data_IF_192050606115
#
_entry.id   IF_192050606115
#
_cell.length_a   1.000
_cell.length_b   1.000
_cell.length_c   1.000
_cell.angle_alpha   90.00
_cell.angle_beta   90.00
_cell.angle_gamma   90.00
#
_symmetry.space_group_name_H-M   'P 1'
#
loop_
_entity.id
_entity.type
_entity.pdbx_description
1 polymer ?
#
# COMPACT_ATOMS: atom_id res chain seq x y z
N UNK A 1 -3.29 25.35 0.46
CA UNK A 1 -2.23 25.17 -0.88
C UNK A 1 -3.06 25.45 -2.10
N UNK A 2 -4.05 24.89 -2.14
CA UNK A 2 -4.67 25.49 -3.15
C UNK A 2 -5.91 26.27 -2.37
N UNK A 3 -6.04 27.16 -2.75
CA UNK A 3 -7.39 27.88 -2.89
C UNK A 3 -8.52 28.01 -3.57
N UNK A 4 -8.85 26.22 -3.77
CA UNK A 4 -9.79 26.14 -4.58
C UNK A 4 -11.32 26.39 -4.26
N UNK A 5 -11.80 27.45 -4.93
CA UNK A 5 -13.04 28.13 -5.01
C UNK A 5 -14.21 26.48 -4.71
N UNK A 6 -14.08 25.69 -5.85
CA UNK A 6 -14.73 24.39 -6.36
C UNK A 6 -14.00 23.28 -5.53
N UNK A 7 -14.82 23.44 -4.14
CA UNK A 7 -14.47 22.18 -3.65
C UNK A 7 -15.45 20.82 -4.10
N UNK A 8 -16.49 21.46 -4.42
CA UNK A 8 -17.14 19.99 -4.52
C UNK A 8 -17.62 19.50 -5.84
N UNK A 9 -16.31 19.91 -6.68
CA UNK A 9 -15.81 19.47 -8.41
C UNK A 9 -14.88 18.77 -7.72
N UNK A 10 -13.60 19.49 -6.97
CA UNK A 10 -12.31 18.52 -6.59
C UNK A 10 -12.98 17.32 -5.49
N UNK A 11 -13.83 17.61 -4.69
CA UNK A 11 -14.23 16.22 -4.35
C UNK A 11 -14.85 15.18 -4.99
N UNK A 12 -16.11 15.87 -6.05
CA UNK A 12 -16.05 14.48 -6.59
C UNK A 12 -15.33 14.45 -7.88
N UNK A 13 -14.55 14.24 -8.08
CA UNK A 13 -13.28 14.24 -9.14
C UNK A 13 -12.52 13.31 -8.12
N UNK A 14 -12.15 13.50 -7.28
CA UNK A 14 -11.69 12.52 -6.57
C UNK A 14 -12.27 11.21 -6.05
N UNK A 15 -13.61 11.52 -5.84
CA UNK A 15 -14.18 10.03 -5.39
C UNK A 15 -14.33 9.27 -6.60
N UNK A 16 -14.35 9.82 -7.65
CA UNK A 16 -14.47 8.93 -9.19
C UNK A 16 -13.56 8.42 -9.14
N UNK A 17 -12.30 8.97 -9.31
CA UNK A 17 -11.18 8.71 -10.11
C UNK A 17 -10.17 7.28 -9.63
N UNK A 18 -10.22 7.24 -8.58
CA UNK A 18 -9.61 6.13 -7.97
C UNK A 18 -10.58 4.64 -7.90
N UNK A 19 -12.00 4.65 -7.43
CA UNK A 19 -12.89 3.58 -7.58
C UNK A 19 -13.01 3.44 -8.76
N UNK A 20 -13.38 4.10 -9.67
CA UNK A 20 -13.72 4.36 -11.44
C UNK A 20 -12.34 3.35 -12.11
N UNK A 21 -11.22 3.86 -11.74
CA UNK A 21 -9.94 2.62 -11.55
C UNK A 21 -10.05 1.29 -11.40
N UNK A 22 -10.49 1.60 -9.99
CA UNK A 22 -10.39 -0.42 -9.46
C UNK A 22 -11.69 -0.82 -9.96
N UNK A 23 -12.87 -0.47 -10.36
CA UNK A 23 -14.08 -0.65 -10.90
C UNK A 23 -13.57 -1.45 -12.84
N UNK A 24 -13.20 -0.16 -13.19
CA UNK A 24 -12.14 -1.04 -14.84
C UNK A 24 -11.36 -1.92 -14.68
N UNK A 25 -10.17 -2.23 -13.62
CA UNK A 25 -9.53 -3.39 -13.75
C UNK A 25 -10.37 -4.99 -12.92
N UNK A 26 -11.40 -4.55 -12.27
CA UNK A 26 -12.33 -5.56 -11.81
C UNK A 26 -13.14 -6.08 -12.99
N UNK A 27 -13.99 -4.93 -13.91
CA UNK A 27 -14.60 -5.63 -15.07
C UNK A 27 -13.53 -6.55 -16.26
N UNK A 28 -12.39 -5.40 -16.47
CA UNK A 28 -11.09 -6.71 -17.35
C UNK A 28 -11.21 -7.37 -16.95
N UNK A 29 -11.12 -7.94 -15.44
CA UNK A 29 -10.47 -9.35 -14.57
C UNK A 29 -11.71 -10.42 -15.16
N UNK A 30 -13.22 -9.68 -14.82
CA UNK A 30 -13.97 -10.33 -14.62
C UNK A 30 -14.66 -11.19 -16.25
N UNK A 31 -14.35 -9.98 -17.47
CA UNK A 31 -14.31 -10.37 -18.70
C UNK A 31 -13.31 -11.54 -19.15
N UNK A 32 -12.42 -11.84 -18.66
CA UNK A 32 -10.97 -12.60 -19.02
C UNK A 32 -11.88 -14.06 -18.14
N UNK A 33 -12.32 -14.03 -17.02
CA UNK A 33 -12.74 -15.08 -16.27
C UNK A 33 -14.05 -15.50 -17.02
N UNK A 34 -15.12 -14.66 -17.80
CA UNK A 34 -16.11 -15.28 -18.50
C UNK A 34 -15.49 -15.81 -19.94
N UNK A 35 -15.15 -15.38 -20.37
CA UNK A 35 -13.79 -16.33 -21.66
C UNK A 35 -14.04 -17.48 -21.28
N UNK A 36 -13.24 -17.83 -20.21
CA UNK A 36 -12.63 -19.63 -19.74
C UNK A 36 -14.23 -19.93 -19.30
N UNK A 37 -15.05 -19.83 -19.01
CA UNK A 37 -16.46 -20.20 -18.56
C UNK A 37 -16.42 -20.65 -17.36
N UNK A 38 -15.14 -19.92 -16.11
CA UNK A 38 -14.95 -20.70 -14.86
C UNK A 38 -16.10 -20.11 -14.11
N UNK A 39 -16.18 -21.14 -13.24
CA UNK A 39 -17.58 -20.70 -11.79
C UNK A 39 -17.19 -19.79 -11.32
N UNK A 40 -16.59 -19.14 -11.07
CA UNK A 40 -15.52 -17.62 -10.43
C UNK A 40 -16.38 -16.13 -11.05
N UNK A 41 -17.06 -16.68 -12.33
CA UNK A 41 -17.46 -15.43 -12.61
C UNK A 41 -18.43 -14.98 -12.21
N UNK A 42 -18.80 -13.41 -11.83
CA UNK A 42 -19.47 -12.74 -10.87
C UNK A 42 -20.70 -12.29 -11.59
N UNK A 43 -21.80 -12.72 -11.69
CA UNK A 43 -22.85 -12.52 -12.51
C UNK A 43 -23.25 -11.07 -13.02
N UNK A 44 -23.69 -10.66 -13.78
CA UNK A 44 -24.07 -9.36 -14.09
C UNK A 44 -24.72 -8.49 -13.23
N UNK A 45 -25.59 -8.71 -12.20
CA UNK A 45 -26.38 -8.18 -11.27
C UNK A 45 -25.62 -8.08 -10.21
N UNK A 46 -24.66 -8.78 -9.93
CA UNK A 46 -24.21 -8.64 -8.48
C UNK A 46 -22.70 -7.40 -8.68
N UNK A 47 -22.23 -7.78 -10.38
CA UNK A 47 -21.02 -6.64 -10.55
C UNK A 47 -22.25 -4.89 -10.25
N UNK A 48 -23.06 -4.85 -10.79
CA UNK A 48 -23.81 -3.45 -10.79
C UNK A 48 -24.15 -3.49 -9.14
N UNK A 49 -24.64 -3.99 -8.16
CA UNK A 49 -24.86 -3.96 -6.59
C UNK A 49 -23.61 -3.65 -6.22
N UNK A 50 -22.74 -4.60 -6.41
CA UNK A 50 -21.13 -3.83 -5.84
C UNK A 50 -20.51 -2.83 -6.23
N UNK A 51 -20.57 -2.63 -8.00
CA UNK A 51 -20.65 -0.82 -7.98
C UNK A 51 -21.29 0.06 -7.29
N UNK A 52 -22.70 0.30 -7.44
CA UNK A 52 -23.30 0.86 -6.43
C UNK A 52 -23.06 1.24 -4.94
N UNK A 53 -22.64 -0.02 -4.68
CA UNK A 53 -22.61 0.10 -3.02
C UNK A 53 -21.16 0.59 -2.58
N UNK A 54 -20.00 0.71 -3.63
CA UNK A 54 -18.84 1.16 -3.65
C UNK A 54 -18.39 2.22 -3.85
N UNK A 55 -19.70 3.14 -4.92
CA UNK A 55 -19.69 3.74 -5.10
C UNK A 55 -20.23 5.27 -4.05
N UNK A 56 -21.56 4.47 -3.47
CA UNK A 56 -22.36 5.14 -2.03
C UNK A 56 -21.08 4.91 -1.12
N UNK A 57 -20.95 4.37 -0.63
CA UNK A 57 -19.91 4.20 0.29
C UNK A 57 -18.47 5.28 0.57
N UNK A 58 -18.13 5.30 -1.04
CA UNK A 58 -16.64 5.91 -1.91
C UNK A 58 -17.20 7.46 -1.27
N UNK A 59 -18.45 8.16 -2.22
CA UNK A 59 -19.17 9.30 -2.03
C UNK A 59 -18.88 9.87 -0.63
N UNK A 60 -20.11 8.90 0.32
CA UNK A 60 -20.33 9.48 1.59
C UNK A 60 -19.18 9.17 2.19
N UNK A 61 -18.07 8.55 2.41
CA UNK A 61 -16.97 9.23 2.76
C UNK A 61 -16.14 9.73 2.44
N UNK A 62 -15.77 10.55 1.52
CA UNK A 62 -15.04 11.48 0.76
C UNK A 62 -15.57 12.62 1.14
N UNK A 63 -17.45 12.73 0.70
CA UNK A 63 -17.92 13.58 1.34
C UNK A 63 -17.81 14.55 2.60
N UNK A 64 -18.12 13.61 3.16
CA UNK A 64 -17.73 13.49 4.92
C UNK A 64 -16.29 14.41 5.18
N UNK A 65 -15.23 13.64 5.00
CA UNK A 65 -14.03 14.14 5.10
C UNK A 65 -13.43 15.31 4.49
N UNK A 66 -14.63 16.08 3.17
CA UNK A 66 -14.15 17.25 2.62
C UNK A 66 -15.04 18.13 3.61
N UNK A 67 -16.12 17.73 4.26
CA UNK A 67 -16.92 19.14 4.92
C UNK A 67 -16.40 19.04 6.18
N UNK A 68 -15.75 18.12 7.09
CA UNK A 68 -14.76 18.19 8.06
C UNK A 68 -13.96 19.40 7.75
N UNK A 69 -13.00 18.78 6.58
CA UNK A 69 -11.93 19.90 5.93
C UNK A 69 -12.19 21.21 6.07
N UNK A 70 -13.72 21.67 5.74
CA UNK A 70 -13.98 23.32 5.19
C UNK A 70 -14.64 23.76 6.21
N UNK A 71 -15.20 22.78 7.61
CA UNK A 71 -15.23 23.75 9.03
C UNK A 71 -13.91 23.91 9.53
N UNK A 72 -12.85 23.45 9.51
CA UNK A 72 -11.79 23.66 10.36
C UNK A 72 -11.16 24.85 9.12
N UNK A 73 -10.90 26.32 10.30
CA UNK A 73 -10.04 26.99 10.11
C UNK A 73 -8.68 26.85 9.71
N UNK A 74 -8.35 27.28 8.11
CA UNK A 74 -6.98 26.82 7.04
C UNK A 74 -5.99 26.80 8.30
N UNK A 75 -5.22 25.64 8.36
CA UNK A 75 -3.97 25.88 9.22
C UNK A 75 -2.91 27.23 9.08
N UNK A 76 -2.71 27.81 9.61
CA UNK A 76 -1.75 28.94 9.25
C UNK A 76 -0.49 27.99 9.74
N UNK A 77 0.85 28.59 8.46
CA UNK A 77 1.23 27.58 8.36
C UNK A 77 2.48 28.35 9.37
N UNK A 78 3.73 27.61 10.16
CA UNK A 78 4.24 28.38 11.08
C UNK A 78 5.64 28.89 10.63
N UNK A 79 5.80 28.80 9.08
CA UNK A 79 6.96 30.27 8.70
C UNK A 79 6.73 30.46 7.18
N UNK A 80 6.63 31.64 7.11
CA UNK A 80 7.08 32.44 6.03
C UNK A 80 8.18 31.25 4.80
N UNK A 81 7.26 31.11 3.87
CA UNK A 81 7.51 29.93 2.93
C UNK A 81 8.70 31.24 1.95
N UNK A 82 9.96 31.23 1.65
CA UNK A 82 10.59 31.88 1.06
C UNK A 82 10.31 31.76 -0.65
N UNK A 83 10.22 33.06 -1.54
CA UNK A 83 9.99 32.62 -2.60
C UNK A 83 10.71 31.95 -3.72
N UNK A 84 12.14 32.05 -3.37
CA UNK A 84 13.21 31.57 -4.26
C UNK A 84 13.43 29.86 -3.49
N UNK A 85 13.42 28.99 -4.49
CA UNK A 85 13.64 27.65 -3.98
C UNK A 85 14.99 28.04 -3.90
N UNK A 86 14.93 27.39 -2.68
CA UNK A 86 16.87 26.96 -2.37
C UNK A 86 17.26 25.35 -2.97
N UNK A 87 18.14 25.59 -3.21
CA UNK A 87 19.12 24.51 -4.36
C UNK A 87 19.15 23.65 -3.57
N UNK A 88 18.99 22.04 -3.33
CA UNK A 88 19.26 21.08 -3.08
C UNK A 88 20.43 20.96 -2.71
N UNK A 89 20.59 20.10 -1.68
CA UNK A 89 22.49 19.96 -1.12
C UNK A 89 21.91 18.59 -1.55
N UNK A 90 23.54 18.50 -1.67
CA UNK A 90 24.27 16.36 -2.24
C UNK A 90 23.49 15.79 -0.76
N UNK A 91 22.83 14.65 -1.23
CA UNK A 91 22.12 14.26 -0.13
C UNK A 91 23.46 13.03 0.41
N UNK A 92 23.92 12.31 1.45
CA UNK A 92 24.91 11.84 1.67
C UNK A 92 24.06 10.19 1.29
N UNK A 93 25.09 9.44 0.69
CA UNK A 93 25.02 7.96 -0.09
C UNK A 93 23.86 7.05 0.57
N UNK A 94 23.71 7.06 2.12
CA UNK A 94 22.53 6.62 2.30
C UNK A 94 21.45 6.67 2.50
N UNK A 95 20.97 8.13 2.01
CA UNK A 95 19.86 9.17 1.37
C UNK A 95 19.13 8.92 0.35
N UNK A 96 20.49 8.34 -0.77
CA UNK A 96 19.77 8.11 -2.16
C UNK A 96 18.44 7.55 -1.97
N UNK A 97 17.66 7.76 -2.93
CA UNK A 97 16.22 7.52 -3.29
C UNK A 97 15.83 5.88 -3.35
N UNK A 98 17.11 5.41 -3.87
CA UNK A 98 17.02 3.61 -4.42
C UNK A 98 17.17 2.66 -3.15
N UNK A 99 18.41 3.32 -2.27
CA UNK A 99 18.64 3.00 -0.84
C UNK A 99 17.37 2.99 0.35
N UNK A 100 17.22 4.09 0.27
CA UNK A 100 15.75 4.37 1.00
C UNK A 100 15.03 3.35 0.82
N UNK A 101 13.92 3.30 -0.53
CA UNK A 101 13.14 2.35 -1.00
C UNK A 101 13.65 0.89 -0.76
N UNK A 102 14.58 0.87 -1.52
CA UNK A 102 15.36 -0.64 -0.79
C UNK A 102 15.06 -1.51 0.90
N UNK A 103 15.93 -0.49 1.58
CA UNK A 103 15.79 -0.28 2.87
C UNK A 103 14.53 -0.68 3.93
N UNK A 104 13.59 0.82 3.00
CA UNK A 104 11.94 1.01 3.57
C UNK A 104 11.38 -0.29 3.12
N UNK A 105 11.65 -1.20 2.32
CA UNK A 105 11.01 -2.68 1.68
C UNK A 105 11.17 -3.96 2.59
N UNK A 106 11.97 -3.80 3.44
CA UNK A 106 12.78 -4.96 3.98
C UNK A 106 12.27 -5.48 5.54
N UNK A 107 11.53 -3.94 6.21
CA UNK A 107 10.83 -4.29 7.48
C UNK A 107 9.16 -5.12 7.17
N UNK A 108 8.78 -4.19 6.25
CA UNK A 108 7.48 -5.07 5.39
C UNK A 108 7.49 -6.51 5.14
N UNK A 109 8.48 -6.31 4.35
CA UNK A 109 8.92 -7.50 3.62
C UNK A 109 8.88 -8.96 5.06
N UNK A 110 9.97 -8.76 6.07
CA UNK A 110 9.96 -9.64 7.03
C UNK A 110 8.57 -9.84 7.98
N UNK A 111 7.51 -8.99 7.62
CA UNK A 111 6.38 -9.15 8.43
C UNK A 111 5.27 -10.17 7.95
N UNK A 112 5.05 -9.50 6.45
CA UNK A 112 4.79 -10.40 5.30
C UNK A 112 5.19 -11.89 5.46
N UNK A 113 6.18 -12.38 5.36
CA UNK A 113 7.17 -13.72 5.64
C UNK A 113 6.91 -14.34 6.43
N UNK A 114 6.49 -13.37 7.58
CA UNK A 114 5.78 -14.75 8.98
C UNK A 114 4.61 -14.68 8.93
N UNK A 115 3.31 -14.07 8.05
CA UNK A 115 2.32 -14.82 7.88
C UNK A 115 2.30 -15.82 6.88
N UNK A 116 2.94 -15.55 5.84
CA UNK A 116 3.11 -16.80 4.87
C UNK A 116 3.22 -17.94 5.35
N UNK A 117 4.48 -18.25 6.23
CA UNK A 117 4.83 -19.43 7.01
C UNK A 117 3.66 -19.72 7.74
N UNK A 118 2.96 -19.10 8.64
CA UNK A 118 1.80 -19.75 9.60
C UNK A 118 0.64 -19.91 8.76
N UNK A 119 0.52 -19.48 7.44
CA UNK A 119 -0.62 -19.93 6.31
C UNK A 119 -0.28 -21.18 5.83
N UNK A 120 0.98 -21.42 5.50
CA UNK A 120 1.37 -22.73 5.15
C UNK A 120 1.22 -23.95 5.94
N UNK A 121 1.88 -23.74 7.14
CA UNK A 121 1.22 -24.41 8.27
C UNK A 121 0.33 -24.67 8.32
N UNK A 122 -0.68 -23.87 8.72
CA UNK A 122 -1.81 -23.88 9.20
C UNK A 122 -2.79 -24.86 8.25
N UNK A 123 -2.36 -24.38 6.41
CA UNK A 123 -2.78 -25.30 5.35
C UNK A 123 -2.19 -26.81 5.78
N UNK A 124 -1.27 -27.13 6.26
CA UNK A 124 -0.45 -28.64 6.30
C UNK A 124 -1.71 -29.17 7.94
N UNK A 125 -2.01 -28.67 8.41
CA UNK A 125 -2.39 -29.13 9.72
C UNK A 125 -4.46 -28.59 9.52
N UNK A 126 -4.94 -28.15 8.12
CA UNK A 126 -6.07 -28.91 7.75
C UNK A 126 -7.19 -28.05 8.78
N UNK A 127 -6.52 -27.13 9.31
CA UNK A 127 -6.90 -26.03 10.48
C UNK A 127 -7.64 -24.00 9.84
N UNK A 128 -8.46 -24.62 8.78
CA UNK A 128 -8.96 -23.11 8.58
C UNK A 128 -9.82 -22.41 9.40
N UNK A 129 -10.45 -22.85 10.04
CA UNK A 129 -11.11 -21.41 11.03
C UNK A 129 -10.39 -20.69 11.80
N UNK A 130 -8.98 -20.86 11.85
CA UNK A 130 -8.10 -19.93 12.47
C UNK A 130 -7.26 -19.05 11.77
N UNK A 131 -7.44 -19.54 9.92
CA UNK A 131 -6.57 -18.43 9.15
C UNK A 131 -7.23 -16.90 9.32
N UNK A 132 -8.84 -16.92 8.78
CA UNK A 132 -9.31 -15.99 8.25
C UNK A 132 -9.30 -14.64 9.62
N UNK A 133 -9.41 -15.03 10.92
CA UNK A 133 -9.11 -13.93 12.18
C UNK A 133 -7.71 -13.85 12.52
N UNK A 134 -6.56 -14.63 12.00
CA UNK A 134 -5.53 -14.01 12.24
C UNK A 134 -4.80 -13.30 11.12
N UNK A 135 -5.59 -13.42 9.81
CA UNK A 135 -4.55 -12.47 8.67
C UNK A 135 -5.50 -11.35 8.53
N UNK A 136 -6.69 -10.99 9.75
CA UNK A 136 -7.45 -10.06 9.52
C UNK A 136 -6.30 -8.93 10.45
N UNK A 137 -5.60 -9.78 11.98
CA UNK A 137 -4.62 -8.90 12.47
C UNK A 137 -3.74 -8.57 11.76
N UNK A 138 -2.72 -9.53 11.41
CA UNK A 138 -1.58 -9.30 10.78
C UNK A 138 -1.87 -8.51 9.41
N UNK A 139 -2.90 -8.22 8.53
CA UNK A 139 -3.02 -6.83 7.85
C UNK A 139 -3.41 -5.89 8.57
N UNK A 140 -4.10 -5.53 9.81
CA UNK A 140 -3.58 -4.18 10.68
C UNK A 140 -2.19 -3.70 11.01
N UNK A 141 -1.63 -4.78 11.19
CA UNK A 141 -0.09 -4.88 11.56
C UNK A 141 0.93 -4.17 10.47
N UNK A 142 0.70 -4.87 9.11
CA UNK A 142 1.59 -4.60 7.78
C UNK A 142 1.07 -3.03 7.87
N UNK A 143 -0.55 -2.78 7.69
CA UNK A 143 -1.15 -1.42 7.51
C UNK A 143 0.01 -0.76 8.42
N UNK A 144 -0.10 -0.67 9.45
CA UNK A 144 0.71 0.31 10.72
C UNK A 144 2.42 0.30 10.65
N UNK A 145 2.90 -0.99 10.08
CA UNK A 145 4.14 -0.64 10.05
C UNK A 145 4.84 0.00 8.83
N UNK A 146 4.21 -0.35 7.69
CA UNK A 146 3.67 0.23 6.12
C UNK A 146 3.88 1.85 6.70
N UNK A 147 2.67 2.60 7.69
CA UNK A 147 2.36 3.22 7.69
C UNK A 147 3.82 4.09 8.57
N UNK A 148 4.35 3.47 9.70
CA UNK A 148 5.26 3.90 10.27
C UNK A 148 7.01 4.35 9.59
N UNK A 149 7.33 3.06 8.45
CA UNK A 149 8.29 3.39 7.76
C UNK A 149 8.08 4.78 6.49
N UNK A 150 7.00 4.32 6.04
CA UNK A 150 6.81 5.75 5.76
C UNK A 150 6.92 7.33 6.39
N UNK A 151 6.55 7.08 7.26
CA UNK A 151 6.56 8.43 8.12
C UNK A 151 8.01 8.76 8.58
N UNK A 152 8.95 7.75 8.79
CA UNK A 152 9.93 7.93 9.13
C UNK A 152 11.01 8.31 8.04
N UNK A 153 10.92 7.51 6.95
CA UNK A 153 11.59 8.25 5.75
C UNK A 153 10.97 9.35 5.26
N UNK A 154 10.19 9.75 5.30
CA UNK A 154 9.66 10.73 5.10
C UNK A 154 10.09 12.28 5.94
N UNK A 155 10.20 11.68 7.67
CA UNK A 155 10.84 13.11 8.11
C UNK A 155 12.21 13.28 8.20
N UNK A 156 12.66 11.80 7.75
CA UNK A 156 14.13 12.36 7.45
C UNK A 156 14.71 12.56 5.65
N UNK A 157 13.73 12.91 5.45
CA UNK A 157 13.75 13.36 4.04
C UNK A 157 13.15 14.90 3.81
N UNK A 158 12.44 15.14 4.94
CA UNK A 158 12.22 16.76 5.22
C UNK A 158 13.25 17.38 6.31
N UNK A 159 13.91 16.63 6.70
CA UNK A 159 15.57 16.83 7.47
C UNK A 159 16.46 17.19 6.38
N UNK A 160 15.84 16.65 5.23
CA UNK A 160 17.38 17.08 4.53
C UNK A 160 16.83 18.36 3.20
N UNK A 161 15.94 18.65 4.04
CA UNK A 161 15.56 19.77 2.80
C UNK A 161 14.90 19.22 1.70
N UNK A 162 14.38 17.76 1.10
CA UNK A 162 14.25 17.85 0.36
C UNK A 162 12.38 17.90 0.11
N UNK A 163 12.23 18.90 -0.93
CA UNK A 163 10.75 19.16 -0.91
C UNK A 163 9.93 18.08 -2.27
N UNK A 164 10.29 17.29 -2.79
CA UNK A 164 10.21 16.78 -3.32
C UNK A 164 9.49 15.42 -2.82
N UNK A 165 9.05 15.12 -1.42
CA UNK A 165 8.55 14.01 -0.61
C UNK A 165 7.18 12.83 -1.61
N UNK A 166 6.61 13.75 -1.99
CA UNK A 166 4.73 13.67 -2.14
C UNK A 166 4.95 12.07 -3.11
N UNK A 167 5.94 11.56 -4.63
CA UNK A 167 5.37 10.86 -5.02
C UNK A 167 6.89 9.79 -4.68
N UNK A 168 8.04 9.99 -4.07
CA UNK A 168 8.79 9.24 -3.20
C UNK A 168 8.43 8.62 -1.73
N UNK A 169 7.44 9.41 -0.84
CA UNK A 169 6.75 8.18 0.36
C UNK A 169 5.53 7.44 -0.25
N UNK A 170 5.15 7.49 -1.34
CA UNK A 170 4.09 6.77 -2.36
C UNK A 170 4.93 5.71 -2.57
N UNK A 171 5.99 5.63 -3.64
CA UNK A 171 6.50 4.63 -4.01
C UNK A 171 7.63 3.35 -3.19
N UNK A 172 7.87 4.16 -1.69
CA UNK A 172 9.09 3.51 -0.90
C UNK A 172 7.99 2.39 -0.33
N UNK A 173 6.50 3.38 0.39
CA UNK A 173 5.90 1.65 0.48
C UNK A 173 5.17 0.20 -0.77
N UNK A 174 5.15 1.28 -1.64
CA UNK A 174 4.67 0.42 -3.15
C UNK A 174 6.38 -0.83 -3.53
N UNK A 175 7.23 -0.49 -3.47
CA UNK A 175 8.50 -1.11 -3.37
C UNK A 175 8.32 -2.59 -2.48
N UNK A 176 7.80 -3.02 -2.11
CA UNK A 176 7.68 -4.00 -0.70
C UNK A 176 6.48 -4.88 -1.21
N UNK A 177 5.73 -4.87 -2.19
CA UNK A 177 4.45 -5.20 -2.94
C UNK A 177 6.09 -6.06 -4.48
N UNK A 178 6.79 -5.32 -4.66
CA UNK A 178 7.41 -5.98 -5.96
C UNK A 178 8.41 -6.73 -5.48
N UNK A 179 8.99 -6.52 -3.67
CA UNK A 179 9.82 -7.67 -3.43
C UNK A 179 9.17 -8.54 -3.51
N UNK A 180 7.91 -9.06 -3.13
CA UNK A 180 7.30 -9.94 -2.53
C UNK A 180 6.84 -10.83 -3.78
N UNK A 181 6.04 -9.98 -4.74
CA UNK A 181 5.78 -10.91 -6.03
C UNK A 181 7.11 -11.61 -6.55
N UNK A 182 8.03 -10.99 -6.43
CA UNK A 182 9.65 -11.43 -7.28
C UNK A 182 9.65 -12.67 -6.50
N UNK A 183 9.24 -12.40 -5.04
CA UNK A 183 9.40 -13.77 -3.43
C UNK A 183 9.00 -15.05 -4.22
N UNK A 184 7.44 -15.19 -4.56
CA UNK A 184 6.51 -15.57 -4.73
C UNK A 184 6.62 -16.36 -6.22
N UNK A 185 7.10 -15.44 -7.26
CA UNK A 185 7.70 -16.63 -8.49
C UNK A 185 8.87 -17.25 -7.99
N UNK A 186 9.71 -17.04 -7.58
CA UNK A 186 11.11 -17.60 -7.09
C UNK A 186 10.46 -19.17 -6.45
N UNK A 187 9.66 -18.75 -5.84
CA UNK A 187 9.47 -19.59 -4.62
C UNK A 187 8.53 -20.94 -5.45
N UNK A 188 7.32 -20.56 -6.47
CA UNK A 188 6.88 -21.12 -6.88
C UNK A 188 8.05 -22.32 -8.08
N UNK A 189 8.82 -21.30 -8.81
CA UNK A 189 9.67 -21.57 -9.35
C UNK A 189 10.48 -23.27 -9.26
N UNK A 190 10.97 -23.60 -7.67
CA UNK A 190 11.85 -24.05 -7.29
C UNK A 190 11.43 -25.68 -6.26
N UNK A 191 10.91 -26.20 -6.75
CA UNK A 191 10.17 -27.26 -5.62
C UNK A 191 11.47 -27.95 -4.85
N UNK A 192 12.06 -27.30 -4.01
CA UNK A 192 13.20 -27.73 -2.74
C UNK A 192 13.42 -27.43 -1.84
N UNK A 193 13.52 -28.23 -0.78
CA UNK A 193 13.60 -28.54 0.80
C UNK A 193 14.79 -27.24 1.29
N UNK A 194 15.58 -26.79 -0.08
CA UNK A 194 16.90 -25.56 0.19
C UNK A 194 16.34 -24.86 0.68
N UNK A 195 15.58 -24.08 0.01
CA UNK A 195 14.33 -22.50 0.76
C UNK A 195 14.19 -22.89 2.14
N UNK A 196 13.97 -24.18 2.50
CA UNK A 196 13.68 -24.31 4.10
C UNK A 196 14.99 -24.09 4.80
N UNK A 197 16.12 -24.75 4.69
CA UNK A 197 17.37 -25.03 5.08
C UNK A 197 18.05 -23.37 5.05
N UNK A 198 18.04 -22.70 4.03
CA UNK A 198 18.38 -21.38 4.08
C UNK A 198 17.89 -20.65 4.64
N UNK A 199 16.66 -20.57 4.98
CA UNK A 199 15.12 -19.85 5.77
C UNK A 199 15.82 -19.72 7.39
N UNK A 200 16.12 -21.16 7.47
CA UNK A 200 16.89 -21.41 8.98
C UNK A 200 18.06 -20.12 9.35
N UNK A 201 19.04 -20.55 8.20
CA UNK A 201 20.19 -20.01 8.50
C UNK A 201 20.02 -18.10 8.24
N UNK A 202 19.22 -17.52 7.61
CA UNK A 202 19.22 -16.48 7.36
C UNK A 202 18.42 -15.93 8.62
N UNK A 203 17.70 -16.75 9.38
CA UNK A 203 17.21 -16.13 10.77
C UNK A 203 18.10 -15.91 11.93
N UNK A 204 19.07 -17.72 11.93
CA UNK A 204 20.09 -17.25 12.49
C UNK A 204 21.10 -16.38 13.30
N UNK A 205 21.42 -15.61 11.56
CA UNK A 205 22.41 -14.54 11.19
C UNK A 205 21.79 -13.09 11.37
N UNK A 206 20.28 -12.92 11.57
CA UNK A 206 20.17 -11.65 11.88
C UNK A 206 19.93 -12.02 13.22
N UNK A 207 19.73 -12.45 14.00
CA UNK A 207 19.31 -12.52 15.71
C UNK A 207 20.38 -12.93 16.20
N UNK A 208 21.90 -12.69 15.92
CA UNK A 208 23.43 -12.53 16.21
C UNK A 208 24.01 -11.84 16.41
#
# INVERSE_FOLDING_TARGET
MFRGTEWKKNTLKTTLMLPGILLGVFLVLNALIWEEKSSGAVPFGTMFALAVLWFAISVLLVFVGSYLRFKKLAMEYPMKTNKILRQILEQAWYMKPIFSRLVGGILPFGAVFVELFFILTSIWLNQFDYIFGFLFIIFDILILTCAEITIVLCYFQLCSEYYLWWWKSYLTAGSSGISTFSCTRYSISSPDWILQSWFRASFTLCIC
#
